data_IF_950743342142
#
_entry.id   IF_950743342142
#
_cell.length_a   1.000
_cell.length_b   1.000
_cell.length_c   1.000
_cell.angle_alpha   90.00
_cell.angle_beta   90.00
_cell.angle_gamma   90.00
#
_symmetry.space_group_name_H-M   'P 1'
#
loop_
_entity.id
_entity.type
_entity.pdbx_description
1 polymer ?
#
# COMPACT_ATOMS: atom_id res chain seq x y z
N UNK A 1 -13.14 -9.87 5.92
CA UNK A 1 -12.29 -10.32 5.70
C UNK A 1 -12.42 -11.77 7.21
N UNK A 2 -12.59 -12.97 6.61
CA UNK A 2 -12.15 -13.97 7.80
C UNK A 2 -10.93 -13.88 8.58
N UNK A 3 -11.16 -13.83 9.81
CA UNK A 3 -9.43 -14.38 10.79
C UNK A 3 -8.69 -15.12 10.17
N UNK A 4 -7.70 -15.04 10.38
CA UNK A 4 -6.82 -16.48 9.71
C UNK A 4 -6.57 -16.12 7.92
N UNK A 5 -7.12 -14.79 7.45
CA UNK A 5 -6.77 -15.14 5.72
C UNK A 5 -6.69 -14.27 5.50
N UNK A 6 -4.66 -14.41 4.84
CA UNK A 6 -3.50 -14.13 4.11
C UNK A 6 -4.28 -13.14 2.99
N UNK A 7 -3.54 -11.93 2.84
CA UNK A 7 -3.91 -11.14 1.65
C UNK A 7 -2.88 -11.57 0.62
N UNK A 8 -3.94 -12.00 -0.64
CA UNK A 8 -3.33 -12.34 -1.64
C UNK A 8 -3.20 -11.04 -2.55
N UNK A 9 -2.90 -11.19 -4.19
CA UNK A 9 -3.06 -10.45 -4.97
C UNK A 9 -4.10 -9.53 -5.04
N UNK A 10 -5.35 -10.65 -5.53
CA UNK A 10 -6.61 -10.38 -5.32
C UNK A 10 -7.31 -9.46 -4.72
N UNK A 11 -7.30 -9.80 -3.71
CA UNK A 11 -7.39 -8.82 -2.03
C UNK A 11 -6.94 -7.16 -1.93
N UNK A 12 -5.27 -7.57 -2.22
CA UNK A 12 -4.42 -6.37 -2.21
C UNK A 12 -5.34 -5.44 -3.31
N UNK A 13 -5.56 -6.05 -4.63
CA UNK A 13 -6.30 -4.97 -5.43
C UNK A 13 -7.47 -4.28 -5.07
N UNK A 14 -8.45 -5.03 -4.74
CA UNK A 14 -9.33 -4.64 -4.14
C UNK A 14 -9.54 -3.11 -2.79
N UNK A 15 -8.46 -3.36 -2.19
CA UNK A 15 -7.94 -2.80 -1.34
C UNK A 15 -7.22 -1.47 -1.98
N UNK A 16 -6.66 -1.69 -3.07
CA UNK A 16 -5.97 -0.44 -3.69
C UNK A 16 -6.91 0.64 -4.53
N UNK A 17 -7.81 -0.50 -4.75
CA UNK A 17 -9.15 0.14 -5.15
C UNK A 17 -10.33 1.23 -4.40
N UNK A 18 -10.13 0.62 -3.26
CA UNK A 18 -10.41 1.54 -2.39
C UNK A 18 -10.06 2.70 -1.77
N UNK A 19 -8.69 2.40 -1.64
CA UNK A 19 -7.55 3.33 -1.01
C UNK A 19 -7.84 4.48 -2.30
N UNK A 20 -7.70 4.41 -3.38
CA UNK A 20 -8.12 5.30 -4.71
C UNK A 20 -9.54 5.95 -4.81
N UNK A 21 -10.20 5.45 -4.30
CA UNK A 21 -11.34 6.12 -3.60
C UNK A 21 -11.58 6.99 -2.30
N UNK A 22 -10.60 6.52 -1.57
CA UNK A 22 -10.70 7.25 -0.15
C UNK A 22 -9.93 8.42 -0.71
N UNK A 23 -8.76 8.19 -1.75
CA UNK A 23 -8.07 9.38 -1.79
C UNK A 23 -8.69 10.63 -2.66
N UNK A 24 -9.63 9.96 -3.68
CA UNK A 24 -10.84 10.84 -4.23
C UNK A 24 -11.75 11.69 -3.00
N UNK A 25 -11.84 11.05 -2.40
CA UNK A 25 -12.99 12.02 -1.23
C UNK A 25 -12.12 13.03 -0.12
N UNK A 26 -11.19 12.24 -0.02
CA UNK A 26 -10.36 12.94 1.69
C UNK A 26 -8.94 13.72 1.05
N UNK A 27 -8.74 13.68 -0.31
CA UNK A 27 -7.59 14.17 -0.77
C UNK A 27 -7.22 14.51 -2.15
N UNK A 28 -8.28 14.96 -2.53
CA UNK A 28 -8.91 14.90 -4.21
C UNK A 28 -7.44 15.54 -5.31
N UNK A 29 -6.61 16.54 -5.01
CA UNK A 29 -5.55 17.34 -5.60
C UNK A 29 -4.24 16.08 -5.25
N UNK A 30 -4.18 15.45 -4.77
CA UNK A 30 -3.33 14.14 -4.61
C UNK A 30 -3.46 13.53 -6.33
N UNK A 31 -4.57 13.26 -6.40
CA UNK A 31 -5.02 12.46 -7.70
C UNK A 31 -4.17 13.22 -9.30
N UNK A 32 -4.63 14.54 -8.99
CA UNK A 32 -3.96 15.22 -10.02
C UNK A 32 -2.87 15.57 -10.18
N UNK A 33 -2.38 15.75 -8.83
CA UNK A 33 -0.67 15.91 -8.55
C UNK A 33 0.11 14.62 -9.18
N UNK A 34 -0.24 13.40 -9.05
CA UNK A 34 -0.06 12.13 -8.92
C UNK A 34 0.51 11.63 -7.72
N UNK A 35 0.39 10.20 -7.84
CA UNK A 35 0.73 9.33 -6.43
C UNK A 35 1.94 8.90 -6.84
N UNK A 36 2.66 8.84 -5.78
CA UNK A 36 4.07 7.70 -5.82
C UNK A 36 3.57 7.00 -4.59
N UNK A 37 3.34 5.92 -4.40
CA UNK A 37 3.02 4.19 -3.92
C UNK A 37 4.40 3.75 -3.22
N UNK A 38 4.34 4.26 -1.59
CA UNK A 38 5.17 3.08 -1.11
C UNK A 38 5.16 2.23 -0.41
N UNK A 39 5.74 0.50 -0.86
CA UNK A 39 5.00 -0.49 -0.30
C UNK A 39 6.60 -1.16 -0.48
N UNK A 40 6.27 -2.26 0.54
CA UNK A 40 7.22 -3.63 0.40
C UNK A 40 7.00 -4.09 -0.94
N UNK A 41 7.95 -5.17 -0.67
CA UNK A 41 8.49 -6.42 -1.92
C UNK A 41 7.75 -7.43 -1.35
N UNK A 42 6.30 -7.69 -1.08
CA UNK A 42 5.83 -8.47 -0.92
C UNK A 42 5.22 -9.44 -2.05
N UNK A 43 5.09 -10.89 -1.94
CA UNK A 43 4.07 -11.19 -3.41
C UNK A 43 3.13 -10.85 -4.04
N UNK A 44 2.41 -10.20 -2.89
CA UNK A 44 0.68 -9.97 -3.56
C UNK A 44 1.39 -8.58 -3.96
N UNK A 45 1.79 -7.90 -3.62
CA UNK A 45 2.64 -6.64 -3.99
C UNK A 45 3.33 -5.90 -5.61
N UNK A 46 4.23 -7.46 -5.83
CA UNK A 46 4.41 -7.73 -6.87
C UNK A 46 4.40 -8.24 -8.10
N UNK A 47 2.92 -9.16 -8.13
CA UNK A 47 2.15 -9.59 -8.59
C UNK A 47 1.87 -8.93 -9.91
N UNK A 48 1.77 -9.57 -11.35
CA UNK A 48 1.48 -8.90 -12.50
C UNK A 48 0.04 -8.30 -12.08
N UNK A 49 -0.82 -8.44 -11.83
CA UNK A 49 -2.09 -8.12 -11.51
C UNK A 49 -2.35 -7.13 -10.58
N UNK A 50 -1.22 -7.08 -9.55
CA UNK A 50 -1.40 -5.56 -8.83
C UNK A 50 -0.54 -4.60 -9.68
N UNK A 51 0.75 -5.16 -10.69
CA UNK A 51 1.32 -3.82 -11.29
C UNK A 51 0.22 -3.18 -12.75
N UNK A 52 -0.59 -4.05 -13.03
CA UNK A 52 -1.44 -3.69 -13.98
C UNK A 52 -2.31 -2.92 -13.32
N UNK A 53 -3.01 -2.63 -12.08
CA UNK A 53 -3.72 -1.96 -11.42
C UNK A 53 -3.20 -0.43 -11.21
N UNK A 54 -1.71 -0.82 -10.42
CA UNK A 54 -1.02 0.42 -10.44
C UNK A 54 -0.92 1.36 -11.74
N UNK A 55 -0.43 0.64 -12.99
CA UNK A 55 -0.50 0.90 -14.32
C UNK A 55 -1.54 1.88 -14.76
N UNK A 56 -3.07 0.99 -14.44
CA UNK A 56 -4.02 1.89 -14.78
C UNK A 56 -4.36 2.96 -14.10
N UNK A 57 -3.92 2.58 -12.46
CA UNK A 57 -4.17 4.56 -11.91
C UNK A 57 -3.39 5.47 -12.05
N UNK A 58 -2.07 5.08 -12.91
CA UNK A 58 -1.28 5.75 -13.13
C UNK A 58 -0.08 6.17 -12.33
N UNK A 59 0.04 5.27 -10.99
CA UNK A 59 0.27 5.52 -9.57
C UNK A 59 1.98 4.85 -9.77
N UNK A 60 2.98 6.26 -9.56
CA UNK A 60 4.39 5.11 -9.65
C UNK A 60 4.36 4.72 -7.72
N UNK A 61 5.29 3.72 -8.23
CA UNK A 61 6.26 2.93 -7.05
C UNK A 61 7.33 3.16 -6.81
N UNK A 62 7.63 4.30 -5.27
CA UNK A 62 9.00 4.04 -5.14
C UNK A 62 9.79 2.68 -4.77
N UNK A 63 11.15 2.79 -5.57
CA UNK A 63 12.20 1.69 -5.23
C UNK A 63 12.15 1.46 -3.63
N UNK A 64 11.31 0.46 -3.28
CA UNK A 64 12.11 -0.12 -1.86
C UNK A 64 12.77 -1.57 -1.75
N UNK A 65 13.77 -1.46 -1.30
CA UNK A 65 15.11 -2.65 -0.88
C UNK A 65 14.40 -3.39 -0.26
N UNK A 66 15.01 -4.71 -0.57
CA UNK A 66 14.36 -6.19 0.39
C UNK A 66 14.56 -5.96 1.87
N UNK A 67 13.88 -6.63 2.62
CA UNK A 67 14.02 -6.66 3.46
C UNK A 67 14.66 -5.41 4.78
N UNK A 68 13.98 -3.73 4.09
CA UNK A 68 14.21 -2.81 5.31
C UNK A 68 13.31 -2.05 5.74
N UNK A 69 12.63 -2.42 6.72
CA UNK A 69 11.80 -2.22 7.59
C UNK A 69 12.37 -0.67 7.98
N UNK A 70 13.69 -0.01 8.49
CA UNK A 70 13.52 0.91 8.60
C UNK A 70 13.46 2.24 7.43
N UNK A 71 13.56 1.62 6.50
CA UNK A 71 12.35 2.55 5.34
C UNK A 71 11.43 2.66 5.10
N UNK A 72 10.44 2.43 5.78
CA UNK A 72 9.07 2.15 5.39
C UNK A 72 8.60 2.73 6.58
N UNK A 73 7.79 3.98 6.19
CA UNK A 73 7.20 4.96 7.45
C UNK A 73 5.97 3.60 8.28
N UNK A 74 5.76 3.08 7.92
CA UNK A 74 4.71 2.07 8.13
C UNK A 74 5.30 1.57 9.74
N UNK A 75 6.55 1.10 9.65
CA UNK A 75 7.14 -0.07 10.16
C UNK A 75 7.73 0.25 11.30
N UNK A 76 8.81 1.62 10.98
CA UNK A 76 9.34 2.11 11.91
C UNK A 76 8.49 3.08 13.07
N UNK A 77 8.20 3.93 12.44
CA UNK A 77 6.64 4.63 12.87
C UNK A 77 5.44 4.38 13.44
N UNK A 78 4.87 4.14 12.60
CA UNK A 78 3.12 3.89 13.00
C UNK A 78 3.20 2.49 13.94
N UNK A 79 3.60 1.36 13.70
CA UNK A 79 3.42 0.68 14.02
C UNK A 79 4.11 0.14 15.21
N UNK A 80 5.60 0.92 15.41
CA UNK A 80 5.99 1.10 16.25
C UNK A 80 5.36 2.03 17.32
N UNK A 81 4.33 3.26 16.84
CA UNK A 81 3.66 3.85 17.93
C UNK A 81 2.26 2.81 18.15
N UNK A 82 2.13 2.45 17.38
CA UNK A 82 0.74 1.38 17.54
C UNK A 82 1.10 0.27 18.85
N UNK A 83 2.15 -0.45 18.55
CA UNK A 83 2.87 -1.06 19.52
C UNK A 83 3.02 -1.02 21.20
N UNK A 84 3.30 0.18 21.13
CA UNK A 84 3.40 1.14 22.66
C UNK A 84 2.26 1.47 23.16
N UNK A 85 1.16 1.74 22.65
CA UNK A 85 -0.22 1.91 23.06
C UNK A 85 -1.18 0.44 23.15
N UNK A 86 -0.79 -0.37 22.63
CA UNK A 86 -1.21 -1.49 22.41
C UNK A 86 -1.10 -2.72 24.04
N UNK A 87 0.82 -2.34 24.14
CA UNK A 87 0.79 -3.18 25.34
C UNK A 87 0.94 -2.39 26.49
#
# INVERSE_FOLDING_TARGET
>A
MTRGTTINSEVYCRTLKKLKRAIQNKRCGLLSSGVVLLHDKARPHTAIRTGEVLRKFKWDVFQHPRYNPDLAPSDFHLFTAMKKWLG
#
